data_IF_137728263176
#
_entry.id   IF_137728263176
#
_cell.length_a   1.000
_cell.length_b   1.000
_cell.length_c   1.000
_cell.angle_alpha   90.00
_cell.angle_beta   90.00
_cell.angle_gamma   90.00
#
_symmetry.space_group_name_H-M   'P 1'
#
loop_
_entity.id
_entity.type
_entity.pdbx_description
1 polymer ?
#
# COMPACT_ATOMS: atom_id res chain seq x y z
N UNK A 1 -43.67 15.44 11.56
CA UNK A 1 -42.90 14.69 11.64
C UNK A 1 -42.51 14.07 11.00
N UNK A 2 -41.86 14.13 9.68
CA UNK A 2 -40.98 12.92 8.58
C UNK A 2 -40.94 14.20 7.67
N UNK A 3 -40.06 13.73 7.06
CA UNK A 3 -38.96 13.86 5.73
C UNK A 3 -37.86 15.93 6.30
N UNK A 4 -36.81 14.95 6.60
CA UNK A 4 -35.45 15.54 6.40
C UNK A 4 -34.35 14.61 6.56
N UNK A 5 -34.65 13.67 5.89
CA UNK A 5 -33.19 13.04 5.68
C UNK A 5 -32.95 12.34 4.62
N UNK A 6 -33.96 13.08 3.08
CA UNK A 6 -33.40 13.03 2.29
C UNK A 6 -32.79 13.81 1.38
N UNK A 7 -32.08 15.11 1.98
CA UNK A 7 -31.59 16.19 1.59
C UNK A 7 -29.98 15.91 1.60
N UNK A 8 -29.35 15.12 2.63
CA UNK A 8 -27.87 14.88 3.15
C UNK A 8 -27.34 14.06 2.46
N UNK A 9 -28.03 12.67 1.78
CA UNK A 9 -27.70 11.88 0.83
C UNK A 9 -27.03 12.19 -0.10
N UNK A 10 -27.66 12.92 -1.01
CA UNK A 10 -27.72 13.90 -2.45
C UNK A 10 -26.20 14.29 -2.56
N UNK A 11 -25.99 14.87 -1.77
CA UNK A 11 -24.86 15.88 -1.56
C UNK A 11 -23.15 14.96 -1.91
N UNK A 12 -23.41 14.07 -0.64
CA UNK A 12 -22.46 13.01 -1.03
C UNK A 12 -22.14 12.42 -2.38
N UNK A 13 -23.13 12.57 -3.21
CA UNK A 13 -22.95 11.66 -4.05
C UNK A 13 -22.87 12.84 -5.40
N UNK A 14 -23.14 14.26 -5.33
CA UNK A 14 -22.63 15.29 -6.01
C UNK A 14 -20.87 15.60 -5.84
N UNK A 15 -20.49 15.61 -4.39
CA UNK A 15 -19.12 15.69 -3.74
C UNK A 15 -18.06 14.62 -4.20
N UNK A 16 -18.89 13.64 -4.43
CA UNK A 16 -17.95 12.18 -5.22
C UNK A 16 -17.64 12.76 -7.04
N UNK A 17 -18.76 13.39 -7.42
CA UNK A 17 -18.85 13.56 -9.04
C UNK A 17 -17.77 15.02 -9.32
N UNK A 18 -17.11 15.77 -8.85
CA UNK A 18 -16.38 16.68 -8.99
C UNK A 18 -14.61 16.45 -8.67
N UNK A 19 -14.37 15.45 -8.69
CA UNK A 19 -12.69 15.61 -9.21
C UNK A 19 -12.56 16.34 -10.64
N UNK A 20 -11.54 16.40 -10.93
CA UNK A 20 -11.00 17.60 -11.90
C UNK A 20 -10.49 16.77 -13.33
N UNK A 21 -10.90 17.04 -14.33
CA UNK A 21 -11.46 16.02 -15.81
C UNK A 21 -9.75 15.89 -16.12
N UNK A 22 -9.04 17.07 -15.14
CA UNK A 22 -7.29 16.85 -15.39
C UNK A 22 -6.72 15.19 -14.48
N UNK A 23 -7.45 14.78 -13.66
CA UNK A 23 -6.66 13.75 -13.02
C UNK A 23 -6.73 12.63 -13.53
N UNK A 24 -8.32 12.21 -14.56
CA UNK A 24 -8.47 11.39 -15.42
C UNK A 24 -7.43 10.89 -16.39
N UNK A 25 -6.96 11.88 -17.10
CA UNK A 25 -6.22 11.75 -18.37
C UNK A 25 -4.41 11.16 -17.57
N UNK A 26 -3.97 11.30 -16.35
CA UNK A 26 -2.62 11.25 -15.54
C UNK A 26 -2.87 9.90 -15.15
N UNK A 27 -4.30 9.52 -14.39
CA UNK A 27 -4.82 8.05 -14.03
C UNK A 27 -4.71 7.23 -15.20
N UNK A 28 -5.15 7.57 -16.71
CA UNK A 28 -5.44 6.49 -17.44
C UNK A 28 -3.67 6.53 -18.29
N UNK A 29 -3.47 7.55 -18.47
CA UNK A 29 -1.49 6.99 -18.85
C UNK A 29 -1.13 6.58 -17.64
N UNK A 30 -1.70 6.61 -16.50
CA UNK A 30 -0.72 5.27 -15.51
C UNK A 30 -1.10 4.09 -15.89
N UNK A 31 -2.32 3.89 -15.63
CA UNK A 31 -2.86 2.57 -16.09
C UNK A 31 -2.33 1.90 -17.31
N UNK A 32 -2.16 3.04 -18.60
CA UNK A 32 -1.57 2.74 -19.82
C UNK A 32 -0.48 2.42 -19.88
N UNK A 33 0.55 3.18 -19.30
CA UNK A 33 1.85 2.58 -18.56
C UNK A 33 1.81 1.21 -18.07
N UNK A 34 0.81 0.99 -17.09
CA UNK A 34 1.09 -0.25 -16.07
C UNK A 34 1.12 -1.27 -17.03
N UNK A 35 0.41 -1.63 -17.89
CA UNK A 35 0.18 -2.44 -19.13
C UNK A 35 1.49 -2.59 -20.18
N UNK A 36 2.22 -1.51 -20.08
CA UNK A 36 3.47 -1.35 -21.18
C UNK A 36 4.75 -1.79 -20.11
N UNK A 37 4.56 -1.68 -18.69
CA UNK A 37 5.47 -2.02 -17.87
C UNK A 37 5.77 -3.77 -18.21
N UNK A 38 4.41 -4.16 -17.59
CA UNK A 38 4.07 -5.57 -17.32
C UNK A 38 4.88 -6.67 -18.90
N UNK A 39 5.72 -5.79 -19.76
CA UNK A 39 6.36 -6.63 -20.96
C UNK A 39 7.26 -6.98 -20.29
N UNK A 40 7.86 -7.50 -19.28
CA UNK A 40 9.00 -8.13 -18.66
C UNK A 40 9.09 -9.92 -19.41
N UNK A 41 9.86 -10.51 -18.74
CA UNK A 41 9.79 -11.86 -18.86
C UNK A 41 8.48 -12.98 -18.71
N UNK A 42 7.56 -13.11 -20.00
CA UNK A 42 6.41 -14.31 -19.72
C UNK A 42 6.79 -15.24 -18.85
N UNK A 43 8.23 -15.71 -18.40
CA UNK A 43 8.56 -16.74 -17.32
C UNK A 43 7.89 -16.23 -15.86
N UNK A 44 6.93 -17.73 -15.18
CA UNK A 44 6.58 -17.42 -14.38
C UNK A 44 7.27 -18.16 -13.19
N UNK A 45 7.53 -17.38 -11.97
CA UNK A 45 7.92 -18.13 -10.51
C UNK A 45 7.41 -18.92 -9.79
N UNK A 46 7.77 -20.51 -10.32
CA UNK A 46 7.15 -21.56 -9.44
C UNK A 46 7.68 -22.31 -8.33
N UNK A 47 8.07 -21.46 -7.88
CA UNK A 47 9.01 -22.09 -6.63
C UNK A 47 8.92 -20.93 -5.43
N UNK A 48 9.63 -21.13 -4.27
CA UNK A 48 9.08 -20.30 -2.98
C UNK A 48 7.61 -20.10 -2.61
N UNK A 49 7.98 -19.54 -1.63
CA UNK A 49 6.51 -19.30 -0.85
C UNK A 49 5.27 -18.00 -1.61
N UNK A 50 6.00 -17.51 -2.50
CA UNK A 50 5.20 -16.70 -3.47
C UNK A 50 4.41 -17.30 -4.62
N UNK A 51 4.98 -18.45 -5.24
CA UNK A 51 4.44 -19.50 -6.14
C UNK A 51 3.25 -19.24 -6.51
N UNK A 52 2.42 -19.58 -5.45
CA UNK A 52 0.71 -19.11 -5.25
C UNK A 52 0.23 -18.13 -6.31
N UNK A 53 0.94 -17.08 -5.92
CA UNK A 53 0.68 -15.99 -6.47
C UNK A 53 1.12 -15.67 -8.28
N UNK A 54 1.39 -16.34 -8.90
CA UNK A 54 2.16 -16.67 -10.41
C UNK A 54 2.84 -15.50 -10.56
N UNK A 55 3.74 -15.21 -10.24
CA UNK A 55 4.47 -13.94 -10.57
C UNK A 55 5.51 -14.25 -11.42
N UNK A 56 5.44 -12.75 -12.44
CA UNK A 56 6.16 -12.74 -13.44
C UNK A 56 8.10 -12.35 -12.92
N UNK A 57 8.71 -13.15 -13.60
CA UNK A 57 10.64 -13.00 -13.03
C UNK A 57 10.07 -11.46 -12.77
N UNK A 58 9.68 -10.26 -13.41
CA UNK A 58 10.01 -9.10 -12.86
C UNK A 58 8.88 -8.44 -12.07
N UNK A 59 8.60 -9.12 -11.55
CA UNK A 59 7.46 -8.97 -10.36
C UNK A 59 7.91 -9.50 -9.11
N UNK A 60 8.37 -10.77 -9.41
CA UNK A 60 9.29 -11.42 -8.19
C UNK A 60 10.66 -10.89 -8.05
N UNK A 61 11.15 -10.10 -8.92
CA UNK A 61 12.19 -9.29 -8.83
C UNK A 61 12.21 -8.07 -7.65
N UNK A 62 10.72 -6.86 -8.31
CA UNK A 62 10.31 -6.01 -7.34
C UNK A 62 9.72 -6.18 -5.69
N UNK A 63 9.64 -7.71 -5.95
CA UNK A 63 8.83 -8.13 -4.99
C UNK A 63 10.23 -8.18 -3.37
N UNK A 64 11.40 -8.61 -4.22
CA UNK A 64 12.60 -9.24 -3.78
C UNK A 64 13.05 -8.05 -3.18
N UNK A 65 13.15 -6.85 -4.00
CA UNK A 65 13.87 -5.30 -3.60
C UNK A 65 12.76 -4.49 -2.42
N UNK A 66 11.46 -4.84 -2.55
CA UNK A 66 10.45 -4.22 -1.37
C UNK A 66 11.47 -4.82 -0.17
N UNK A 67 11.44 -6.31 -0.09
CA UNK A 67 12.07 -6.96 1.09
C UNK A 67 13.05 -6.13 1.65
N UNK A 68 14.49 -6.74 0.53
CA UNK A 68 15.61 -6.08 1.05
C UNK A 68 15.50 -4.79 1.77
N UNK A 69 14.97 -3.91 1.08
CA UNK A 69 14.72 -2.53 1.53
C UNK A 69 13.89 -2.25 2.96
N UNK A 70 12.62 -3.54 3.09
CA UNK A 70 12.48 -3.50 4.78
C UNK A 70 13.54 -4.16 5.53
N UNK A 71 14.47 -4.60 5.35
CA UNK A 71 15.10 -5.53 5.82
C UNK A 71 16.38 -3.72 6.59
N UNK A 72 16.63 -3.52 5.01
CA UNK A 72 18.02 -2.54 4.90
C UNK A 72 16.81 -1.30 6.46
N UNK A 73 16.00 -0.81 6.31
CA UNK A 73 15.16 0.10 7.28
C UNK A 73 14.86 -0.37 8.44
N UNK A 74 14.73 -1.81 8.67
CA UNK A 74 14.97 -2.27 10.14
C UNK A 74 16.15 -2.06 10.64
N UNK A 75 17.55 -1.80 9.48
CA UNK A 75 18.85 -2.39 10.29
C UNK A 75 19.04 -0.93 10.62
N UNK A 76 18.53 0.13 9.52
CA UNK A 76 18.92 1.31 10.33
C UNK A 76 18.95 2.06 11.65
N UNK A 77 19.83 2.59 11.79
CA UNK A 77 19.84 3.56 13.01
C UNK A 77 19.28 4.75 12.50
N UNK A 78 18.39 5.43 13.98
CA UNK A 78 17.52 6.01 14.02
C UNK A 78 18.46 7.70 14.04
N UNK A 79 18.90 7.77 13.18
CA UNK A 79 20.29 8.96 12.83
C UNK A 79 18.72 10.41 13.08
N UNK A 80 19.15 11.06 14.52
CA UNK A 80 18.14 12.13 14.81
C UNK A 80 18.45 13.50 13.62
N UNK A 81 19.68 13.60 12.99
CA UNK A 81 19.67 14.82 12.30
C UNK A 81 19.11 14.23 10.31
N UNK A 82 18.85 13.39 9.98
CA UNK A 82 18.41 12.86 9.10
C UNK A 82 17.52 11.41 8.81
N UNK A 83 16.22 12.13 8.65
CA UNK A 83 15.04 11.02 8.33
C UNK A 83 14.65 11.35 7.45
N UNK A 84 15.01 11.27 5.88
CA UNK A 84 14.30 11.18 5.09
C UNK A 84 13.40 10.40 5.13
N UNK A 85 13.44 9.18 5.45
CA UNK A 85 12.59 8.04 5.68
C UNK A 85 12.44 7.00 6.93
N UNK A 86 11.40 6.69 7.74
CA UNK A 86 10.84 6.27 8.51
C UNK A 86 11.47 4.88 8.76
N UNK A 87 12.19 4.59 10.12
CA UNK A 87 12.54 2.86 10.18
C UNK A 87 11.28 2.04 10.77
N UNK A 88 11.61 0.84 10.57
CA UNK A 88 10.73 -0.30 10.66
C UNK A 88 11.29 -0.71 11.43
N UNK A 89 11.99 -0.79 12.71
CA UNK A 89 12.58 -1.93 13.86
C UNK A 89 11.37 -3.13 14.19
N UNK A 90 10.37 -3.20 13.78
CA UNK A 90 9.61 -3.98 14.12
C UNK A 90 9.08 -4.75 12.97
N UNK A 91 10.10 -4.73 11.94
CA UNK A 91 9.99 -5.57 10.64
C UNK A 91 9.52 -7.23 11.00
N UNK A 92 8.94 -7.68 10.70
CA UNK A 92 8.35 -9.01 10.90
C UNK A 92 7.80 -10.05 9.35
N UNK A 93 9.31 -10.29 9.14
CA UNK A 93 8.70 -11.35 7.41
C UNK A 93 7.48 -12.17 7.33
N UNK A 94 6.82 -13.08 8.47
CA UNK A 94 5.98 -13.89 8.53
C UNK A 94 4.33 -12.93 8.23
N UNK A 95 4.71 -11.22 8.45
CA UNK A 95 3.71 -10.58 8.57
C UNK A 95 3.42 -9.56 6.90
N UNK A 96 4.56 -9.72 6.27
CA UNK A 96 4.96 -9.29 5.00
C UNK A 96 4.76 -10.45 4.03
N UNK A 97 5.20 -11.67 4.64
CA UNK A 97 4.44 -13.15 3.63
C UNK A 97 3.01 -13.07 3.55
N UNK A 98 2.26 -13.31 4.72
CA UNK A 98 1.24 -13.24 4.76
C UNK A 98 0.12 -12.19 4.46
N UNK A 99 0.35 -11.17 4.05
CA UNK A 99 -0.08 -10.00 3.49
C UNK A 99 0.01 -10.12 2.41
N UNK A 100 0.88 -10.69 1.13
CA UNK A 100 1.00 -10.69 -0.24
C UNK A 100 0.05 -11.86 -0.46
N UNK A 101 0.00 -12.99 0.60
CA UNK A 101 -0.53 -14.34 0.18
C UNK A 101 -1.91 -14.23 0.42
N UNK A 102 -2.33 -13.54 1.68
CA UNK A 102 -4.02 -13.47 1.84
C UNK A 102 -4.50 -12.02 0.74
N UNK A 103 -3.81 -11.35 0.17
CA UNK A 103 -4.67 -10.77 -0.81
C UNK A 103 -4.61 -11.38 -2.28
N UNK A 104 -3.89 -12.39 -2.06
CA UNK A 104 -4.33 -13.30 -3.90
C UNK A 104 -3.48 -13.00 -4.57
N UNK A 105 -3.28 -13.46 -5.89
CA UNK A 105 -2.40 -13.34 -6.90
C UNK A 105 -2.70 -11.49 -7.69
N UNK A 106 -3.73 -11.51 -8.01
CA UNK A 106 -4.26 -10.18 -8.56
C UNK A 106 -3.96 -9.29 -8.00
N UNK A 107 -4.60 -8.83 -6.85
CA UNK A 107 -4.30 -7.81 -5.92
C UNK A 107 -2.37 -7.61 -5.58
N UNK A 108 -2.02 -8.57 -5.36
CA UNK A 108 -0.56 -8.47 -5.10
C UNK A 108 0.27 -8.57 -6.31
N UNK A 109 -0.16 -8.69 -7.29
CA UNK A 109 0.46 -8.35 -8.66
C UNK A 109 0.43 -7.10 -8.60
N UNK A 110 -0.80 -6.60 -8.96
CA UNK A 110 -1.07 -5.15 -9.27
C UNK A 110 -0.18 -3.80 -7.99
N UNK A 111 -0.10 -4.28 -6.72
CA UNK A 111 0.36 -3.17 -5.97
C UNK A 111 2.04 -3.32 -6.25
N UNK A 112 2.28 -4.90 -6.59
CA UNK A 112 3.92 -5.07 -6.80
C UNK A 112 4.33 -4.51 -7.99
N UNK A 113 3.56 -4.15 -8.78
CA UNK A 113 3.55 -3.84 -10.22
C UNK A 113 3.42 -2.00 -10.13
N UNK A 114 2.63 -1.61 -8.92
CA UNK A 114 2.92 -0.47 -8.61
C UNK A 114 4.32 0.27 -7.78
N UNK A 115 4.68 -0.64 -7.12
CA UNK A 115 5.98 -0.41 -6.24
C UNK A 115 7.42 -0.35 -7.43
N UNK A 116 7.06 -1.20 -8.81
CA UNK A 116 7.99 -1.46 -9.58
C UNK A 116 8.22 -0.14 -10.51
N UNK A 117 6.91 0.37 -10.50
CA UNK A 117 7.56 1.82 -11.08
C UNK A 117 7.76 3.09 -10.31
N UNK A 118 7.27 3.33 -8.91
CA UNK A 118 7.77 3.97 -7.98
C UNK A 118 9.02 3.87 -7.69
N UNK A 119 9.97 2.45 -8.00
CA UNK A 119 11.21 2.09 -7.92
C UNK A 119 12.50 3.10 -9.26
N UNK A 120 11.77 2.97 -10.34
CA UNK A 120 12.24 3.28 -11.54
C UNK A 120 12.21 4.85 -11.36
N UNK A 121 11.02 5.41 -11.09
CA UNK A 121 10.56 6.92 -10.59
C UNK A 121 11.91 7.47 -9.83
N UNK A 122 11.75 6.99 -8.32
CA UNK A 122 12.67 7.79 -7.62
C UNK A 122 12.79 6.75 -6.44
N UNK A 123 14.27 6.38 -6.47
CA UNK A 123 14.40 5.53 -5.44
C UNK A 123 14.42 6.29 -3.62
N UNK A 124 13.98 7.33 -3.77
CA UNK A 124 14.02 7.76 -2.41
C UNK A 124 12.77 7.48 -2.05
N UNK A 125 11.65 8.16 -2.45
CA UNK A 125 10.17 7.71 -2.84
C UNK A 125 10.07 6.23 -2.56
N UNK A 126 10.70 5.28 -3.16
CA UNK A 126 10.44 3.90 -3.11
C UNK A 126 10.15 3.58 -1.96
N UNK A 127 11.52 3.93 -0.95
CA UNK A 127 11.87 3.50 0.08
C UNK A 127 10.33 4.11 1.21
N UNK A 128 10.34 5.18 0.89
CA UNK A 128 8.92 5.81 1.92
C UNK A 128 7.84 5.08 1.53
N UNK A 129 7.36 4.55 -0.21
CA UNK A 129 6.30 3.74 0.44
C UNK A 129 6.47 2.43 0.68
N UNK A 130 7.64 1.62 1.02
CA UNK A 130 8.03 0.84 1.36
C UNK A 130 7.50 0.52 2.89
N UNK A 131 8.50 1.78 3.28
CA UNK A 131 8.01 2.40 5.00
C UNK A 131 7.02 2.14 5.30
N UNK A 132 6.01 3.00 4.15
CA UNK A 132 4.33 3.37 4.65
C UNK A 132 3.83 1.84 4.21
N UNK A 133 3.69 1.16 3.18
CA UNK A 133 3.28 -0.41 3.58
C UNK A 133 3.75 -1.41 4.55
N UNK A 134 4.42 -1.34 5.18
CA UNK A 134 5.05 -1.96 6.47
C UNK A 134 3.75 -1.11 7.57
N UNK A 135 4.11 -0.38 7.76
CA UNK A 135 3.12 0.36 8.68
C UNK A 135 1.83 -0.42 8.43
N UNK A 136 1.21 -0.15 7.15
CA UNK A 136 -0.05 -0.90 7.01
C UNK A 136 -0.29 -2.13 7.64
N UNK A 137 1.03 -3.11 6.92
CA UNK A 137 1.26 -4.67 7.39
C UNK A 137 0.70 -4.74 8.78
N UNK A 138 1.66 -4.01 9.65
CA UNK A 138 2.00 -3.92 11.25
C UNK A 138 0.30 -3.63 11.76
N UNK A 139 -0.27 -2.74 11.19
CA UNK A 139 -1.55 -2.53 11.61
C UNK A 139 -2.72 -3.61 11.51
N UNK A 140 -2.13 -4.58 10.33
CA UNK A 140 -2.87 -5.31 10.57
C UNK A 140 -3.04 -6.76 11.17
N UNK A 141 -1.60 -7.16 11.95
CA UNK A 141 -1.29 -8.20 12.50
C UNK A 141 -1.16 -8.21 13.51
N UNK A 142 -0.14 -6.69 13.77
CA UNK A 142 0.36 -6.59 15.29
C UNK A 142 -0.69 -5.98 16.58
N UNK A 143 -0.34 -7.51 17.45
CA UNK A 143 -1.46 -7.34 18.83
C UNK A 143 -1.43 -5.60 19.56
N UNK A 144 -0.18 -5.76 19.36
CA UNK A 144 0.23 -4.35 20.23
C UNK A 144 -0.09 -3.19 19.92
N UNK A 145 -0.74 -2.53 18.56
CA UNK A 145 -1.13 -1.76 18.04
C UNK A 145 -2.33 -1.61 18.98
N UNK A 146 -2.66 -0.92 20.08
CA UNK A 146 -3.71 0.09 20.87
C UNK A 146 -4.02 0.91 20.06
N UNK A 147 -5.20 0.85 19.44
CA UNK A 147 -6.12 1.44 19.02
C UNK A 147 -6.42 2.56 19.83
N UNK A 148 -6.10 3.84 19.70
CA UNK A 148 -5.65 4.83 20.93
C UNK A 148 -6.61 5.35 21.55
N UNK A 149 -6.89 4.37 22.75
CA UNK A 149 -8.30 4.75 23.73
C UNK A 149 -7.19 4.72 25.09
N UNK A 150 -5.99 4.47 25.22
CA UNK A 150 -5.50 4.35 26.52
C UNK A 150 -4.25 6.03 26.31
N UNK A 151 -4.87 6.57 26.72
CA UNK A 151 -4.38 7.95 27.68
C UNK A 151 -5.21 8.91 27.70
N UNK A 152 -6.21 8.99 28.48
CA UNK A 152 -7.36 10.57 28.83
C UNK A 152 -8.37 10.33 27.70
N UNK A 153 -9.65 9.96 28.91
CA UNK A 153 -10.98 10.18 28.45
C UNK A 153 -11.31 9.11 27.66
N UNK A 154 -12.49 9.03 28.49
CA UNK A 154 -13.40 7.59 27.87
C UNK A 154 -14.07 8.11 26.30
N UNK A 155 -13.29 7.45 25.23
CA UNK A 155 -13.84 7.16 24.24
C UNK A 155 -13.60 5.74 23.60
N UNK A 156 -14.40 4.98 23.69
CA UNK A 156 -14.31 3.19 23.44
C UNK A 156 -15.11 3.06 22.13
N UNK A 157 -14.71 4.02 21.26
CA UNK A 157 -14.58 3.63 20.02
C UNK A 157 -13.63 2.16 19.92
N UNK A 158 -14.04 0.94 19.60
CA UNK A 158 -13.81 -0.20 19.12
C UNK A 158 -13.74 0.29 17.81
N UNK A 159 -12.67 0.88 17.54
CA UNK A 159 -12.26 0.52 16.17
C UNK A 159 -12.19 -0.42 15.31
N UNK A 160 -12.66 -1.43 14.22
CA UNK A 160 -12.29 -2.51 13.84
C UNK A 160 -11.61 -2.88 13.26
N UNK A 161 -10.67 -3.48 13.51
CA UNK A 161 -9.15 -3.53 12.80
C UNK A 161 -9.45 -3.96 11.40
N UNK A 162 -8.65 -3.00 10.85
CA UNK A 162 -9.13 -2.80 9.19
C UNK A 162 -9.06 -4.20 8.85
N UNK A 163 -9.30 -4.33 7.58
CA UNK A 163 -9.25 -5.95 6.76
C UNK A 163 -8.10 -5.70 5.73
N UNK A 164 -8.18 -6.94 5.36
CA UNK A 164 -6.24 -6.59 4.13
C UNK A 164 -7.28 -5.88 3.13
N UNK A 165 -7.74 -6.12 2.61
CA UNK A 165 -8.63 -4.96 1.23
C UNK A 165 -8.36 -3.74 1.33
N UNK A 166 -9.06 -3.04 2.98
CA UNK A 166 -8.68 -1.49 3.26
C UNK A 166 -7.47 -1.20 2.94
N UNK A 167 -6.59 -1.93 3.65
CA UNK A 167 -4.78 -1.76 3.48
C UNK A 167 -4.57 -2.04 2.23
N UNK A 168 -4.67 -3.07 1.58
CA UNK A 168 -4.30 -2.97 -0.28
C UNK A 168 -5.13 -1.21 -0.97
N UNK A 169 -6.09 -1.09 -0.78
CA UNK A 169 -6.50 0.40 -1.05
C UNK A 169 -5.95 1.48 -0.42
N UNK A 170 -5.64 1.50 0.65
CA UNK A 170 -4.73 3.21 1.20
C UNK A 170 -3.56 2.94 0.44
N UNK A 171 -2.53 1.71 0.78
CA UNK A 171 -1.48 1.86 -0.20
C UNK A 171 -1.62 2.04 -1.82
N UNK A 172 -2.47 1.34 -2.27
CA UNK A 172 -2.61 1.58 -4.09
C UNK A 172 -2.50 2.87 -4.26
N UNK A 173 -3.86 3.82 -3.15
CA UNK A 173 -4.34 4.76 -3.61
C UNK A 173 -3.09 6.30 -3.47
N UNK A 174 -2.39 6.10 -2.09
CA UNK A 174 -1.18 6.72 -1.66
C UNK A 174 -0.07 6.68 -2.50
N UNK A 175 0.12 5.64 -3.37
CA UNK A 175 1.08 5.47 -4.49
C UNK A 175 0.52 6.13 -5.58
N UNK A 176 -0.63 5.67 -5.71
CA UNK A 176 -1.07 6.85 -6.90
C UNK A 176 -0.98 8.10 -7.21
N UNK A 177 -1.75 8.68 -5.80
CA UNK A 177 -1.54 9.99 -5.45
C UNK A 177 -0.40 11.10 -5.32
N UNK A 178 0.93 9.49 -4.72
CA UNK A 178 2.25 10.54 -5.02
C UNK A 178 3.10 10.14 -6.86
N UNK A 179 2.71 9.06 -7.50
CA UNK A 179 2.87 9.45 -9.38
C UNK A 179 2.21 10.05 -9.75
N UNK A 180 0.88 10.51 -9.35
CA UNK A 180 0.36 11.77 -10.47
C UNK A 180 0.56 12.82 -10.26
N UNK A 181 1.28 13.39 -9.23
CA UNK A 181 1.81 14.73 -8.64
C UNK A 181 3.33 14.92 -9.58
#
# INVERSE_FOLDING_TARGET
MKTLVGACIMILTLLGCYLPVKQDQNVKTFFENLESYNKGSEEIVTEGIFSNLKLYVSEHQVLVDIKKTLISLKDSDPDPNHRDVSPVPDYNEAYFNKFFLDLGSGRSKELISLFGRVKNENNDKFKHEISWLYWCISELYSPDIKYSGEEGYEYTVFMPRPTIYQQYLKVKEKIIKHTLR
#
